data_IF_037451089272
#
_entry.id   IF_037451089272
#
_cell.length_a   1.000
_cell.length_b   1.000
_cell.length_c   1.000
_cell.angle_alpha   90.00
_cell.angle_beta   90.00
_cell.angle_gamma   90.00
#
_symmetry.space_group_name_H-M   'P 1'
#
loop_
_entity.id
_entity.type
_entity.pdbx_description
1 polymer ?
#
# COMPACT_ATOMS: atom_id res chain seq x y z
N UNK A 1 3.83 -37.51 -21.33
CA UNK A 1 3.98 -37.95 -19.72
C UNK A 1 5.05 -36.67 -19.47
N UNK A 2 4.75 -36.05 -18.75
CA UNK A 2 5.31 -34.69 -17.54
C UNK A 2 5.18 -33.54 -18.54
N UNK A 3 3.95 -32.89 -17.93
CA UNK A 3 3.55 -31.79 -16.93
C UNK A 3 4.57 -30.43 -16.89
N UNK A 4 4.07 -29.59 -17.38
CA UNK A 4 2.28 -28.82 -16.59
C UNK A 4 2.54 -28.05 -15.51
N UNK A 5 3.24 -27.76 -15.10
CA UNK A 5 3.37 -26.74 -13.81
C UNK A 5 4.04 -25.54 -13.97
N UNK A 6 4.00 -24.62 -14.95
CA UNK A 6 4.92 -23.18 -14.55
C UNK A 6 3.72 -22.22 -14.97
N UNK A 7 2.35 -22.50 -15.58
CA UNK A 7 1.37 -21.43 -15.96
C UNK A 7 0.27 -21.54 -15.17
N UNK A 8 -0.05 -21.30 -13.43
CA UNK A 8 -1.43 -21.37 -13.15
C UNK A 8 -1.59 -20.58 -11.58
N UNK A 9 -0.39 -19.49 -11.66
CA UNK A 9 -0.23 -18.41 -10.67
C UNK A 9 -0.24 -17.40 -11.01
N UNK A 10 -0.32 -16.36 -12.27
CA UNK A 10 -0.52 -15.66 -13.06
C UNK A 10 -1.78 -15.08 -13.53
N UNK A 11 -2.48 -16.14 -13.84
CA UNK A 11 -4.14 -16.06 -14.43
C UNK A 11 -5.28 -15.51 -13.43
N UNK A 12 -5.31 -15.59 -12.57
CA UNK A 12 -5.80 -15.85 -11.29
C UNK A 12 -6.19 -14.19 -10.80
N UNK A 13 -5.32 -13.23 -11.09
CA UNK A 13 -5.75 -12.08 -10.38
C UNK A 13 -6.21 -11.18 -11.39
N UNK A 14 -6.54 -11.24 -12.70
CA UNK A 14 -7.17 -10.58 -14.21
C UNK A 14 -8.86 -10.57 -14.50
N UNK A 15 -9.08 -11.96 -14.39
CA UNK A 15 -10.68 -12.34 -14.88
C UNK A 15 -11.74 -12.84 -14.20
N UNK A 16 -12.01 -12.04 -13.00
CA UNK A 16 -13.50 -12.21 -13.18
C UNK A 16 -14.02 -11.17 -11.51
N UNK A 17 -13.73 -9.85 -12.20
CA UNK A 17 -14.76 -8.70 -11.84
C UNK A 17 -15.73 -7.82 -13.25
N UNK A 18 -16.53 -8.70 -12.88
CA UNK A 18 -17.82 -8.03 -13.92
C UNK A 18 -18.17 -7.35 -13.80
N UNK A 19 -18.04 -6.31 -15.21
CA UNK A 19 -17.64 -4.99 -15.58
C UNK A 19 -18.84 -4.41 -15.00
N UNK A 20 -20.04 -5.03 -14.90
CA UNK A 20 -21.71 -4.51 -14.38
C UNK A 20 -21.46 -4.14 -13.24
N UNK A 21 -21.18 -5.07 -12.31
CA UNK A 21 -20.81 -4.14 -10.56
C UNK A 21 -20.06 -3.32 -10.53
N UNK A 22 -19.20 -2.69 -10.99
CA UNK A 22 -18.53 -1.58 -11.13
C UNK A 22 -19.52 -0.41 -10.91
N UNK A 23 -20.69 -0.07 -11.97
CA UNK A 23 -21.40 0.91 -11.71
C UNK A 23 -22.61 0.80 -10.49
N UNK A 24 -23.03 -0.26 -10.14
CA UNK A 24 -23.67 -0.12 -9.25
C UNK A 24 -23.37 0.24 -7.83
N UNK A 25 -21.88 -0.58 -7.42
CA UNK A 25 -20.73 0.14 -6.16
C UNK A 25 -20.39 1.68 -6.54
N UNK A 26 -19.86 2.13 -7.71
CA UNK A 26 -19.79 3.88 -7.59
C UNK A 26 -20.95 4.53 -6.88
N UNK A 27 -22.04 3.76 -7.19
CA UNK A 27 -23.51 5.00 -7.26
C UNK A 27 -24.05 5.35 -5.86
N UNK A 28 -22.97 4.52 -4.83
CA UNK A 28 -23.19 4.24 -2.96
C UNK A 28 -22.36 5.21 -2.62
N UNK A 29 -20.96 6.05 -3.16
CA UNK A 29 -19.92 5.86 -2.26
C UNK A 29 -20.11 7.77 -2.03
N UNK A 30 -20.91 8.29 -1.63
CA UNK A 30 -21.44 9.42 -1.80
C UNK A 30 -20.54 10.94 -1.86
N UNK A 31 -19.12 10.38 -1.35
CA UNK A 31 -18.25 11.72 -0.69
C UNK A 31 -16.72 11.07 -0.56
N UNK A 32 -16.13 9.88 -1.76
CA UNK A 32 -14.85 9.75 -1.38
C UNK A 32 -14.36 10.44 -3.54
N UNK A 33 -13.39 11.32 -3.18
CA UNK A 33 -12.25 11.57 -4.12
C UNK A 33 -12.43 10.45 -4.86
N UNK A 34 -12.84 10.69 -6.45
CA UNK A 34 -12.78 9.39 -7.28
C UNK A 34 -11.48 9.37 -7.69
N UNK A 35 -10.27 8.63 -6.72
CA UNK A 35 -8.93 8.51 -6.70
C UNK A 35 -9.03 6.90 -7.74
N UNK A 36 -8.34 6.95 -8.86
CA UNK A 36 -7.78 5.84 -9.69
C UNK A 36 -7.35 4.49 -8.89
N UNK A 37 -7.50 2.95 -9.11
CA UNK A 37 -6.36 2.34 -8.30
C UNK A 37 -4.60 2.56 -8.47
N UNK A 38 -3.94 2.31 -7.84
CA UNK A 38 -2.27 2.37 -8.49
C UNK A 38 -2.41 1.16 -8.25
N UNK A 39 -1.97 0.47 -9.66
CA UNK A 39 -1.41 -0.85 -9.58
C UNK A 39 0.38 -0.87 -9.27
N UNK A 40 0.58 -1.95 -8.70
CA UNK A 40 2.35 -2.24 -8.23
C UNK A 40 2.77 -2.19 -9.33
N UNK A 41 3.90 -1.98 -9.67
CA UNK A 41 4.94 -2.33 -10.83
C UNK A 41 6.23 -2.45 -10.70
N UNK A 42 6.64 -3.43 -11.06
CA UNK A 42 8.04 -4.15 -10.81
C UNK A 42 9.36 -3.01 -10.77
N UNK A 43 9.02 -1.86 -11.68
CA UNK A 43 10.40 -1.29 -12.55
C UNK A 43 10.11 0.06 -11.14
N UNK A 44 9.38 0.34 -10.57
CA UNK A 44 9.61 1.31 -9.90
C UNK A 44 8.78 0.87 -7.99
N UNK A 45 10.08 0.74 -7.41
CA UNK A 45 9.38 0.66 -6.30
C UNK A 45 8.42 1.53 -4.88
N UNK A 46 8.44 2.47 -5.77
CA UNK A 46 7.23 3.26 -5.01
C UNK A 46 5.61 3.06 -5.21
N UNK A 47 5.68 2.31 -6.21
CA UNK A 47 4.04 2.22 -7.18
C UNK A 47 3.53 0.88 -5.94
N UNK A 48 4.50 0.24 -4.87
CA UNK A 48 4.13 -0.97 -4.23
C UNK A 48 3.21 0.05 -3.09
N UNK A 49 3.95 0.62 -2.43
CA UNK A 49 3.96 1.81 -1.40
C UNK A 49 2.81 2.76 -1.75
N UNK A 50 2.85 3.57 -2.68
CA UNK A 50 1.36 3.84 -3.18
C UNK A 50 -0.11 3.41 -3.14
N UNK A 51 0.18 2.03 -3.55
CA UNK A 51 -1.09 1.18 -3.78
C UNK A 51 -1.58 0.70 -2.34
N UNK A 52 -0.84 0.88 -1.47
CA UNK A 52 -0.72 -0.12 -0.07
C UNK A 52 -0.99 1.17 0.52
N UNK A 53 -0.74 2.95 0.36
CA UNK A 53 -1.12 3.61 1.04
C UNK A 53 -2.20 4.09 0.92
N UNK A 54 -2.85 3.93 -0.08
CA UNK A 54 -4.38 4.27 -1.29
C UNK A 54 -5.29 3.16 -0.48
N UNK A 55 -4.95 1.99 -0.40
CA UNK A 55 -5.80 0.80 -0.10
C UNK A 55 -5.93 1.41 1.90
N UNK A 56 -4.78 1.33 2.49
CA UNK A 56 -5.23 2.28 3.67
C UNK A 56 -6.37 3.75 3.82
N UNK A 57 -6.08 3.85 3.20
CA UNK A 57 -7.17 5.53 2.98
C UNK A 57 -8.54 4.76 2.73
N UNK A 58 -8.71 4.27 1.68
CA UNK A 58 -9.90 3.74 1.23
C UNK A 58 -10.46 2.30 1.78
N UNK A 59 -9.72 1.72 3.85
CA UNK A 59 -9.98 0.38 3.59
C UNK A 59 -11.75 0.39 3.94
N UNK A 60 -11.46 1.32 4.64
CA UNK A 60 -13.25 1.24 4.99
C UNK A 60 -14.07 1.03 4.26
N UNK A 61 -14.54 1.59 3.12
CA UNK A 61 -15.39 1.57 1.72
C UNK A 61 -14.88 0.10 0.99
N UNK A 62 -13.50 0.25 0.72
CA UNK A 62 -13.22 -1.56 0.10
C UNK A 62 -14.03 -2.63 1.18
N UNK A 63 -13.66 -2.16 2.43
CA UNK A 63 -14.36 -3.34 3.24
C UNK A 63 -15.98 -3.64 3.45
N UNK A 64 -16.42 -2.62 3.02
CA UNK A 64 -17.93 -2.58 2.62
C UNK A 64 -18.04 -3.01 1.50
N UNK A 65 -17.55 -2.52 0.49
CA UNK A 65 -17.95 -3.58 -0.64
C UNK A 65 -17.65 -4.81 -0.50
N UNK A 66 -16.36 -5.07 -0.03
CA UNK A 66 -16.27 -6.66 0.12
C UNK A 66 -16.87 -7.41 0.99
N UNK A 67 -17.71 -6.81 1.58
CA UNK A 67 -19.12 -7.36 2.83
C UNK A 67 -20.21 -7.61 1.98
N UNK A 68 -20.26 -6.91 1.32
CA UNK A 68 -21.67 -6.74 0.40
C UNK A 68 -21.43 -7.92 -0.55
N UNK A 69 -20.26 -8.04 -1.09
CA UNK A 69 -19.94 -9.42 -2.22
C UNK A 69 -19.76 -10.35 -1.69
N UNK A 70 -20.43 -11.12 -1.34
CA UNK A 70 -20.88 -12.81 -0.51
C UNK A 70 -19.68 -13.25 -1.31
N UNK A 71 -18.79 -13.64 -2.53
CA UNK A 71 -17.92 -13.96 -2.88
C UNK A 71 -16.63 -13.49 -2.16
N UNK A 72 -16.38 -12.37 -1.83
CA UNK A 72 -14.99 -11.70 -1.39
C UNK A 72 -15.18 -11.07 -0.45
N UNK A 73 -16.14 -11.77 0.68
CA UNK A 73 -16.33 -11.26 1.82
C UNK A 73 -14.67 -11.99 3.28
N UNK A 74 -14.51 -12.78 2.57
CA UNK A 74 -12.97 -13.59 3.06
C UNK A 74 -11.81 -12.48 2.85
N UNK A 75 -12.21 -11.70 2.27
CA UNK A 75 -10.64 -10.49 1.79
C UNK A 75 -11.17 -9.18 2.36
N UNK A 76 -11.79 -9.10 3.25
CA UNK A 76 -12.09 -7.95 4.43
C UNK A 76 -11.01 -7.96 5.75
N UNK A 77 -10.59 -7.07 5.44
CA UNK A 77 -9.46 -6.86 6.19
C UNK A 77 -9.85 -5.89 7.42
N UNK A 78 -9.18 -7.31 8.50
CA UNK A 78 -8.87 -6.98 10.13
C UNK A 78 -8.30 -5.37 10.62
N UNK A 79 -8.94 -5.48 11.90
CA UNK A 79 -7.68 -4.45 12.33
C UNK A 79 -6.83 -4.48 12.93
N UNK A 80 -6.01 -6.07 12.89
CA UNK A 80 -4.83 -6.07 12.72
C UNK A 80 -3.93 -5.85 11.35
N UNK A 81 -4.74 -5.98 10.48
CA UNK A 81 -4.33 -6.00 8.89
C UNK A 81 -3.88 -4.71 8.76
N UNK A 82 -5.07 -3.42 9.04
CA UNK A 82 -5.22 -2.20 8.69
C UNK A 82 -4.28 -1.73 9.71
N UNK A 83 -3.61 -2.23 10.91
CA UNK A 83 -2.27 -1.62 11.52
C UNK A 83 -1.54 -2.08 11.13
N UNK A 84 -0.88 -3.13 10.79
CA UNK A 84 0.12 -3.60 9.86
C UNK A 84 0.63 -2.52 8.75
N UNK A 85 -0.74 -2.11 7.73
CA UNK A 85 -0.73 -1.23 6.82
C UNK A 85 -0.42 0.07 7.08
N UNK A 86 -0.65 0.64 7.96
CA UNK A 86 -0.49 2.33 8.74
C UNK A 86 1.02 1.84 9.03
N UNK A 87 1.35 1.18 10.01
CA UNK A 87 2.70 0.99 10.23
C UNK A 87 4.02 0.43 8.83
N UNK A 88 3.42 -0.15 7.87
CA UNK A 88 4.36 0.07 6.31
C UNK A 88 4.42 1.46 6.14
N UNK A 89 3.03 1.90 5.73
CA UNK A 89 2.97 3.57 5.57
C UNK A 89 4.00 4.44 6.12
N UNK A 90 3.79 4.28 7.40
CA UNK A 90 4.57 5.20 8.59
C UNK A 90 6.03 4.90 8.45
N UNK A 91 7.11 3.49 7.92
CA UNK A 91 8.05 3.47 7.72
C UNK A 91 8.22 3.68 6.40
N UNK A 92 7.39 3.79 5.25
CA UNK A 92 8.01 4.16 4.02
C UNK A 92 7.81 5.65 3.61
N UNK A 93 6.96 6.18 4.50
CA UNK A 93 6.55 7.97 4.27
C UNK A 93 7.78 8.52 3.89
N UNK A 94 8.48 8.59 4.94
CA UNK A 94 9.87 9.19 4.88
C UNK A 94 10.91 9.14 3.73
N UNK A 95 11.01 7.23 3.42
CA UNK A 95 11.80 7.43 2.19
C UNK A 95 10.79 7.63 0.68
N UNK A 96 9.62 7.83 0.80
CA UNK A 96 9.30 7.96 -0.52
C UNK A 96 9.18 9.78 -0.44
N UNK A 97 8.57 10.48 0.23
CA UNK A 97 9.43 11.67 0.54
C UNK A 97 10.70 12.38 0.80
N UNK A 98 11.74 11.76 0.87
CA UNK A 98 13.16 11.67 0.25
C UNK A 98 13.13 11.38 -0.90
N UNK A 99 12.73 10.42 -1.60
CA UNK A 99 12.83 10.08 -3.21
C UNK A 99 12.44 10.94 -4.03
N UNK A 100 10.80 11.62 -3.68
CA UNK A 100 10.18 12.73 -4.55
C UNK A 100 10.85 14.10 -4.55
N UNK A 101 11.95 14.10 -3.42
CA UNK A 101 12.99 14.98 -3.32
C UNK A 101 14.20 15.34 -4.22
N UNK A 102 14.70 13.83 -3.85
CA UNK A 102 16.07 13.40 -4.56
C UNK A 102 15.85 13.62 -6.40
N UNK A 103 14.55 12.99 -6.70
CA UNK A 103 14.35 13.19 -8.03
C UNK A 103 13.55 15.06 -8.56
N UNK A 104 13.76 15.39 -8.18
CA UNK A 104 13.32 16.60 -8.57
C UNK A 104 14.26 17.21 -9.05
N UNK A 105 13.92 17.77 -10.89
CA UNK A 105 14.73 18.59 -11.34
C UNK A 105 15.16 20.38 -11.36
N UNK A 106 14.03 20.31 -10.46
CA UNK A 106 14.12 22.21 -10.20
C UNK A 106 15.05 22.51 -9.48
N UNK A 107 15.96 21.30 -8.69
CA UNK A 107 16.91 22.32 -7.85
C UNK A 107 18.20 21.03 -7.10
N UNK A 108 19.25 21.73 -6.93
CA UNK A 108 20.12 21.10 -6.94
C UNK A 108 19.65 20.11 -5.82
N UNK A 109 19.81 18.68 -5.98
CA UNK A 109 19.27 17.52 -4.71
C UNK A 109 20.67 17.12 -4.17
N UNK A 110 21.56 17.52 -4.69
CA UNK A 110 23.05 17.18 -3.38
C UNK A 110 23.10 17.60 -2.52
N UNK A 111 22.56 18.55 -1.93
CA UNK A 111 22.80 18.99 -0.48
C UNK A 111 21.61 18.32 0.50
N UNK A 112 21.24 18.21 -0.50
CA UNK A 112 19.54 17.71 0.27
C UNK A 112 19.40 15.85 0.25
N UNK A 113 20.30 15.50 -0.03
CA UNK A 113 20.53 14.16 0.30
C UNK A 113 21.18 13.77 1.65
N UNK A 114 22.01 14.43 1.60
CA UNK A 114 23.34 14.52 3.03
C UNK A 114 22.22 14.83 4.28
N UNK A 115 21.81 16.11 4.18
CA UNK A 115 20.92 16.30 5.29
C UNK A 115 19.16 15.27 5.56
N UNK A 116 18.80 14.78 4.54
CA UNK A 116 17.76 13.71 4.60
C UNK A 116 18.03 12.52 4.81
N UNK A 117 19.24 11.89 4.46
CA UNK A 117 19.78 10.70 5.33
C UNK A 117 20.37 10.91 6.86
N UNK A 118 20.99 12.16 7.22
CA UNK A 118 20.92 12.10 8.62
C UNK A 118 20.05 12.13 9.19
N UNK A 119 18.86 13.14 8.76
CA UNK A 119 17.17 13.04 9.84
C UNK A 119 16.68 11.35 9.35
N UNK A 120 16.96 10.62 8.58
CA UNK A 120 16.29 9.46 8.55
C UNK A 120 17.12 8.55 9.78
N UNK A 121 18.25 8.88 9.58
CA UNK A 121 19.17 7.84 10.92
C UNK A 121 18.56 7.97 12.29
N UNK A 122 18.43 9.69 12.52
CA UNK A 122 17.82 10.38 13.44
C UNK A 122 16.98 9.37 14.03
N UNK A 123 15.85 9.81 13.45
CA UNK A 123 14.42 9.57 13.25
C UNK A 123 14.03 8.08 13.55
N UNK A 124 15.21 7.21 13.21
CA UNK A 124 15.41 5.50 13.69
C UNK A 124 15.82 5.06 14.78
N UNK A 125 17.45 5.80 14.83
CA UNK A 125 18.04 5.69 16.18
C UNK A 125 17.05 5.75 17.63
N UNK A 126 16.46 7.27 17.18
CA UNK A 126 15.49 7.21 18.54
C UNK A 126 14.21 6.39 19.00
N UNK A 127 13.65 5.62 17.79
CA UNK A 127 13.11 4.67 17.61
C UNK A 127 13.24 3.37 18.53
N UNK A 128 14.96 3.20 18.65
CA UNK A 128 14.92 1.94 19.06
C UNK A 128 15.93 1.85 20.57
N UNK A 129 15.05 3.10 21.29
CA UNK A 129 15.12 2.91 22.49
C UNK A 129 13.76 2.43 23.09
N UNK A 130 12.72 2.31 22.40
CA UNK A 130 11.04 1.81 22.22
C UNK A 130 10.71 0.76 21.42
N UNK A 131 11.83 0.27 20.81
CA UNK A 131 11.27 -1.64 19.96
C UNK A 131 11.35 -2.50 20.97
N UNK A 132 11.09 -2.62 22.06
CA UNK A 132 10.07 -3.66 23.30
C UNK A 132 8.40 -3.49 22.51
N UNK A 133 8.29 -2.69 21.60
CA UNK A 133 7.37 -2.49 21.60
C UNK A 133 6.58 -3.22 20.50
N UNK A 134 7.40 -3.35 19.19
CA UNK A 134 7.80 -4.17 18.13
C UNK A 134 7.30 -5.58 18.03
N UNK A 135 8.36 -6.18 18.74
CA UNK A 135 8.44 -7.62 19.45
C UNK A 135 7.08 -8.15 19.65
N UNK A 136 6.36 -7.30 20.12
CA UNK A 136 4.76 -7.76 20.93
C UNK A 136 3.84 -7.99 20.20
N UNK A 137 4.04 -7.20 18.94
CA UNK A 137 2.87 -7.12 18.30
C UNK A 137 2.48 -8.69 17.15
N UNK A 138 4.24 -9.15 17.57
CA UNK A 138 4.30 -10.39 16.51
C UNK A 138 4.46 -11.66 16.90
N UNK A 139 4.02 -12.13 18.17
CA UNK A 139 3.57 -13.07 19.20
C UNK A 139 2.01 -13.57 19.28
#
# INVERSE_FOLDING_TARGET
MKNAIVNRADSLLCTSFEFDDRKSLQKKSKNLPDKMLINSVSTRWNSEYLMKERIFKQVDNVNEVLFATRKHCHLVLKLSEKNILKLIADVFEPFYSLTKKISCEKYPSCNVIFYSIFSLRKKYARNNSDTNAVGKFLK
#
